data_IF_717191984302
#
_entry.id   IF_717191984302
#
_cell.length_a   1.000
_cell.length_b   1.000
_cell.length_c   1.000
_cell.angle_alpha   90.00
_cell.angle_beta   90.00
_cell.angle_gamma   90.00
#
_symmetry.space_group_name_H-M   'P 1'
#
loop_
_entity.id
_entity.type
_entity.pdbx_description
1 polymer ?
#
# COMPACT_ATOMS: atom_id res chain seq x y z
N UNK A 1 -9.29 2.19 17.17
CA UNK A 1 -9.55 2.21 15.33
C UNK A 1 -10.93 1.32 15.38
N UNK A 2 -11.87 1.49 14.84
CA UNK A 2 -12.89 0.68 14.51
C UNK A 2 -12.82 0.54 13.39
N UNK A 3 -13.13 -0.86 12.96
CA UNK A 3 -13.92 -0.72 11.01
C UNK A 3 -15.41 -1.06 11.54
N UNK A 4 -15.56 -0.46 10.60
CA UNK A 4 -16.84 -0.78 10.25
C UNK A 4 -17.90 -2.00 9.44
N UNK A 5 -17.13 -2.35 8.43
CA UNK A 5 -17.46 -3.40 7.53
C UNK A 5 -16.67 -4.77 8.26
N UNK A 6 -17.72 -5.39 9.14
CA UNK A 6 -17.34 -7.05 9.34
C UNK A 6 -16.00 -6.70 10.25
N UNK A 7 -15.85 -6.34 11.54
CA UNK A 7 -15.02 -5.47 12.44
C UNK A 7 -13.76 -6.48 12.31
N UNK A 8 -14.27 -7.83 12.37
CA UNK A 8 -12.99 -8.95 12.77
C UNK A 8 -12.95 -9.90 11.75
N UNK A 9 -12.49 -8.72 10.56
CA UNK A 9 -12.81 -9.61 9.60
C UNK A 9 -10.93 -9.99 9.14
N UNK A 10 -10.54 -10.30 8.21
CA UNK A 10 -9.26 -10.53 7.35
C UNK A 10 -9.15 -8.76 6.86
N UNK A 11 -9.96 -8.36 6.00
CA UNK A 11 -10.41 -6.62 5.35
C UNK A 11 -9.90 -5.70 6.26
N UNK A 12 -10.41 -5.63 7.57
CA UNK A 12 -10.10 -4.48 8.82
C UNK A 12 -8.46 -4.87 9.43
N UNK A 13 -8.19 -6.48 9.54
CA UNK A 13 -6.87 -6.83 10.32
C UNK A 13 -5.63 -6.07 8.84
N UNK A 14 -5.59 -5.96 7.91
CA UNK A 14 -4.96 -5.62 6.66
C UNK A 14 -4.87 -4.29 6.47
N UNK A 15 -5.91 -3.72 6.55
CA UNK A 15 -6.56 -2.28 6.56
C UNK A 15 -5.75 -1.19 7.56
N UNK A 16 -6.22 -2.02 8.93
CA UNK A 16 -5.46 -1.29 9.90
C UNK A 16 -3.53 -1.87 10.20
N UNK A 17 -3.28 -2.87 9.94
CA UNK A 17 -1.87 -3.32 9.10
C UNK A 17 -1.36 -2.24 8.62
N UNK A 18 -1.84 -2.09 7.31
CA UNK A 18 -1.71 -1.06 6.28
C UNK A 18 -1.47 0.48 6.84
N UNK A 19 -2.25 1.01 7.40
CA UNK A 19 -2.36 2.28 8.24
C UNK A 19 -1.08 2.41 9.11
N UNK A 20 -0.74 1.01 10.15
CA UNK A 20 0.26 1.40 10.57
C UNK A 20 1.41 1.40 10.10
N UNK A 21 2.06 0.93 9.29
CA UNK A 21 3.01 0.46 8.41
C UNK A 21 3.11 2.28 7.77
N UNK A 22 2.11 2.72 7.42
CA UNK A 22 2.31 3.70 6.15
C UNK A 22 2.80 4.70 7.80
N UNK A 23 2.20 5.19 9.08
CA UNK A 23 2.38 5.60 10.09
C UNK A 23 4.10 5.84 10.31
N UNK A 24 4.32 4.18 10.78
CA UNK A 24 5.90 3.64 10.66
C UNK A 24 6.50 4.89 9.62
N UNK A 25 6.41 4.49 8.36
CA UNK A 25 7.06 4.51 7.23
C UNK A 25 7.28 6.85 7.22
N UNK A 26 5.87 6.85 7.69
CA UNK A 26 6.00 8.57 7.56
C UNK A 26 6.76 8.99 9.16
N UNK A 27 7.29 8.10 10.45
CA UNK A 27 7.91 8.97 10.98
C UNK A 27 9.30 8.94 10.60
N UNK A 28 9.89 7.64 10.17
CA UNK A 28 11.31 7.71 9.00
C UNK A 28 11.30 8.77 8.38
N UNK A 29 10.92 9.03 7.61
CA UNK A 29 10.31 10.40 6.10
C UNK A 29 10.73 11.72 6.68
N UNK A 30 9.36 11.93 8.20
CA UNK A 30 9.83 13.22 8.82
C UNK A 30 11.07 13.44 9.18
N UNK A 31 12.04 12.85 9.21
CA UNK A 31 13.53 13.14 9.37
C UNK A 31 14.14 13.39 8.42
N UNK A 32 13.80 12.61 6.99
CA UNK A 32 14.18 12.69 5.56
C UNK A 32 13.72 14.55 5.39
N UNK A 33 12.78 14.59 5.42
CA UNK A 33 11.69 15.91 4.90
C UNK A 33 10.40 16.04 5.29
N UNK A 34 9.74 16.35 5.66
CA UNK A 34 8.30 17.11 6.17
C UNK A 34 7.70 16.59 4.63
N UNK A 35 7.93 17.24 3.93
CA UNK A 35 6.95 17.18 2.47
C UNK A 35 7.01 15.88 2.47
N UNK A 36 7.97 14.49 2.11
CA UNK A 36 7.85 13.31 1.94
C UNK A 36 6.80 12.65 2.50
N UNK A 37 6.14 13.09 3.49
CA UNK A 37 5.31 12.16 4.20
C UNK A 37 3.75 12.30 3.69
N UNK A 38 3.79 13.51 2.36
CA UNK A 38 2.45 14.11 2.36
C UNK A 38 1.73 12.81 1.68
N UNK A 39 1.79 12.16 0.74
CA UNK A 39 1.13 11.01 0.15
C UNK A 39 0.40 9.92 1.09
N UNK A 40 1.50 9.79 1.91
CA UNK A 40 1.17 8.62 3.53
C UNK A 40 0.20 9.34 3.95
N UNK A 41 -0.06 10.63 4.12
CA UNK A 41 -0.30 11.19 5.17
C UNK A 41 -2.74 11.05 4.17
N UNK A 42 -2.23 11.51 2.85
CA UNK A 42 -3.51 10.99 1.70
C UNK A 42 -3.88 9.65 2.08
N UNK A 43 -3.16 8.76 1.27
CA UNK A 43 -3.16 7.05 2.11
C UNK A 43 -4.08 6.84 3.31
N UNK A 44 -3.29 7.26 4.37
CA UNK A 44 -4.08 7.38 5.76
C UNK A 44 -5.42 7.68 5.93
N UNK A 45 -5.48 8.94 5.09
CA UNK A 45 -6.61 9.19 5.41
C UNK A 45 -8.09 8.33 4.47
N UNK A 46 -7.59 8.24 3.45
CA UNK A 46 -8.12 6.77 2.67
C UNK A 46 -8.86 5.41 3.40
N UNK A 47 -7.55 5.35 3.72
CA UNK A 47 -7.85 3.90 4.48
C UNK A 47 -8.64 3.84 5.71
N UNK A 48 -8.64 5.28 6.74
CA UNK A 48 -10.13 5.61 7.89
C UNK A 48 -10.83 6.08 7.18
N UNK A 49 -11.11 6.42 5.64
CA UNK A 49 -12.92 6.58 4.82
C UNK A 49 -13.09 5.04 4.85
N UNK A 50 -11.89 4.00 4.52
CA UNK A 50 -12.47 2.83 4.24
C UNK A 50 -12.76 1.99 5.35
N UNK A 51 -12.16 2.27 6.22
CA UNK A 51 -12.57 1.33 7.96
C UNK A 51 -14.18 1.87 8.19
N UNK A 52 -14.57 3.28 7.61
CA UNK A 52 -15.87 3.87 8.34
C UNK A 52 -17.08 2.94 7.34
N UNK A 53 -16.68 2.61 6.33
CA UNK A 53 -17.55 2.08 5.38
C UNK A 53 -18.33 0.52 5.59
N UNK A 54 -19.39 0.70 6.04
CA UNK A 54 -20.16 -0.35 5.78
C UNK A 54 -20.63 -1.44 4.68
N UNK A 55 -20.49 -0.96 3.67
CA UNK A 55 -21.01 -1.33 2.82
C UNK A 55 -19.87 -1.49 1.51
N UNK A 56 -19.99 -3.40 1.08
CA UNK A 56 -19.08 -4.01 0.43
C UNK A 56 -18.37 -3.52 -1.16
N UNK A 57 -19.18 -2.83 -1.69
CA UNK A 57 -19.19 -2.73 -2.70
C UNK A 57 -18.41 -1.45 -2.68
N UNK A 58 -18.01 -0.45 -2.24
CA UNK A 58 -18.06 1.09 -1.75
C UNK A 58 -16.71 0.75 -0.97
N UNK A 59 -16.08 -0.32 -0.58
CA UNK A 59 -14.54 -0.21 -0.23
C UNK A 59 -13.66 -0.56 -0.93
N UNK A 60 -13.61 -1.40 -2.66
CA UNK A 60 -12.25 -0.92 -3.01
C UNK A 60 -12.05 0.47 -3.90
N UNK A 61 -12.56 1.52 -3.81
CA UNK A 61 -12.72 2.56 -4.45
C UNK A 61 -11.70 3.57 -3.69
N UNK A 62 -12.31 3.69 -2.26
CA UNK A 62 -11.42 4.07 -1.58
C UNK A 62 -9.49 3.05 -1.19
N UNK A 63 -9.55 1.82 -1.28
CA UNK A 63 -8.40 0.96 -1.58
C UNK A 63 -7.40 1.50 -3.00
N UNK A 64 -8.07 1.13 -4.01
CA UNK A 64 -7.24 1.76 -4.88
C UNK A 64 -6.94 3.17 -4.55
N UNK A 65 -7.63 3.97 -4.23
CA UNK A 65 -6.80 5.76 -4.22
C UNK A 65 -5.82 5.63 -3.82
N UNK A 66 -6.15 4.67 -2.26
CA UNK A 66 -5.29 4.51 -0.99
C UNK A 66 -4.00 4.42 -1.90
N UNK A 67 -3.61 3.01 -2.51
CA UNK A 67 -2.80 2.03 -3.28
C UNK A 67 -1.88 3.49 -4.23
N UNK A 68 -2.73 3.96 -4.63
CA UNK A 68 -2.19 5.02 -5.71
C UNK A 68 -0.98 6.26 -4.89
N UNK A 69 -1.66 6.44 -4.03
CA UNK A 69 -0.97 7.36 -3.47
C UNK A 69 0.40 6.87 -3.07
N UNK A 70 -0.13 5.00 -2.29
CA UNK A 70 1.28 4.69 -1.23
C UNK A 70 2.70 4.22 -2.71
N UNK A 71 1.74 3.52 -3.78
CA UNK A 71 3.11 3.75 -4.63
C UNK A 71 3.84 4.25 -5.48
N UNK A 72 3.02 6.04 -5.64
CA UNK A 72 3.54 7.14 -6.06
C UNK A 72 4.21 7.41 -4.71
N UNK A 73 4.31 6.90 -3.31
CA UNK A 73 5.46 7.29 -2.47
C UNK A 73 6.28 6.65 -2.36
N UNK A 74 6.36 5.50 -2.85
CA UNK A 74 7.37 4.40 -2.90
C UNK A 74 8.50 4.75 -4.14
N UNK A 75 7.85 4.72 -4.91
CA UNK A 75 8.76 5.73 -6.28
C UNK A 75 9.31 6.60 -6.25
N UNK A 76 8.74 7.93 -5.41
CA UNK A 76 9.70 9.01 -5.02
C UNK A 76 10.60 8.46 -4.24
N UNK A 77 10.38 7.50 -2.96
CA UNK A 77 10.93 7.25 -2.04
C UNK A 77 12.37 6.76 -2.64
N UNK A 78 11.92 5.33 -3.27
CA UNK A 78 13.62 4.60 -3.70
C UNK A 78 14.02 5.88 -4.73
N UNK A 79 13.67 7.24 -5.25
CA UNK A 79 14.25 7.53 -6.15
C UNK A 79 15.39 8.65 -5.08
N UNK A 80 14.54 9.20 -3.70
CA UNK A 80 14.99 10.11 -2.66
C UNK A 80 15.95 9.36 -1.87
N UNK A 81 15.94 8.18 -1.98
CA UNK A 81 17.28 6.99 -1.31
C UNK A 81 18.15 6.52 -2.07
N UNK A 82 18.05 6.36 -3.36
CA UNK A 82 19.36 6.24 -3.97
C UNK A 82 20.08 7.46 -3.87
N UNK A 83 19.75 8.62 -4.14
CA UNK A 83 20.52 10.04 -3.96
C UNK A 83 21.10 9.87 -2.53
N UNK A 84 20.27 9.50 -1.42
CA UNK A 84 21.16 9.18 -0.27
C UNK A 84 21.80 8.23 0.55
N UNK A 85 22.36 7.14 -0.95
CA UNK A 85 23.21 6.07 -0.63
C UNK A 85 22.33 5.29 0.67
N UNK A 86 20.71 4.91 0.86
CA UNK A 86 20.21 4.28 1.02
C UNK A 86 20.37 4.15 2.86
N UNK A 87 20.66 5.20 3.03
CA UNK A 87 20.87 5.16 4.92
C UNK A 87 19.44 4.35 5.99
N UNK A 88 20.26 4.31 6.94
CA UNK A 88 19.05 3.50 7.85
C UNK A 88 17.18 4.01 7.96
N UNK A 89 17.38 5.58 8.02
CA UNK A 89 15.91 5.73 7.98
C UNK A 89 15.12 5.55 6.42
N UNK A 90 16.05 5.55 5.65
CA UNK A 90 15.49 5.02 3.77
C UNK A 90 15.30 3.56 3.41
N UNK A 91 15.55 2.88 4.30
CA UNK A 91 16.00 1.68 4.29
C UNK A 91 14.61 0.92 4.96
N UNK A 92 14.35 1.10 6.99
CA UNK A 92 13.46 1.40 7.18
C UNK A 92 12.20 2.10 6.59
N UNK A 93 12.05 3.23 6.13
CA UNK A 93 10.48 3.86 5.73
C UNK A 93 10.30 2.98 3.92
N UNK A 94 11.39 2.43 3.39
CA UNK A 94 10.87 1.98 1.97
C UNK A 94 10.11 0.48 2.28
N UNK A 95 11.38 0.04 3.55
CA UNK A 95 10.60 -1.49 4.21
C UNK A 95 8.90 -1.68 4.64
N UNK A 96 8.70 -0.40 5.34
CA UNK A 96 7.56 -0.43 6.21
C UNK A 96 6.24 0.47 4.61
N UNK A 97 6.80 1.35 3.98
CA UNK A 97 5.92 1.45 2.31
C UNK A 97 5.37 0.40 2.03
N UNK A 98 6.73 -0.69 1.81
CA UNK A 98 6.27 -2.33 0.80
C UNK A 98 4.80 -2.93 1.76
N UNK A 99 5.44 -2.87 3.07
CA UNK A 99 4.58 -3.44 3.56
C UNK A 99 3.22 -2.90 3.77
N UNK A 100 3.28 -1.96 3.76
CA UNK A 100 1.48 -0.72 3.85
C UNK A 100 1.14 -1.60 2.38
N UNK A 101 1.62 -1.66 1.36
CA UNK A 101 0.99 -2.01 -0.24
C UNK A 101 0.75 -3.27 -0.05
N UNK A 102 1.75 -3.90 0.40
CA UNK A 102 1.14 -5.60 0.60
C UNK A 102 0.26 -5.93 1.33
N UNK A 103 0.11 -4.91 2.23
CA UNK A 103 -1.83 -5.34 3.46
C UNK A 103 -2.23 -4.68 2.88
N UNK A 104 -2.33 -3.25 1.58
CA UNK A 104 -3.74 -2.88 0.80
C UNK A 104 -3.96 -3.80 -0.23
N UNK A 105 -3.27 -4.98 -0.76
CA UNK A 105 -3.50 -5.43 -1.70
C UNK A 105 -4.48 -7.02 -0.93
N UNK A 106 -3.75 -6.98 -0.03
CA UNK A 106 -4.35 -8.77 0.94
C UNK A 106 -5.51 -7.85 0.93
N UNK A 107 -6.21 -6.57 1.64
CA UNK A 107 -7.52 -6.01 1.63
C UNK A 107 -8.21 -5.87 0.45
N UNK A 108 -7.65 -5.60 -0.28
CA UNK A 108 -8.14 -6.04 -1.60
C UNK A 108 -8.65 -6.72 -2.10
N UNK A 109 -8.25 -7.66 -1.83
CA UNK A 109 -8.30 -9.20 -2.35
C UNK A 109 -9.75 -10.10 -1.17
N UNK A 110 -9.49 -9.04 0.07
CA UNK A 110 -10.74 -9.59 0.81
C UNK A 110 -12.11 -9.11 0.00
N UNK A 111 -12.18 -8.08 -0.28
CA UNK A 111 -13.33 -6.98 -0.83
C UNK A 111 -13.73 -7.64 -2.78
N UNK A 112 -12.52 -7.79 -3.06
CA UNK A 112 -12.92 -7.33 -4.87
C UNK A 112 -13.43 -9.22 -5.59
N UNK A 113 -13.91 -9.22 -6.19
CA UNK A 113 -15.07 -10.28 -6.87
C UNK A 113 -14.27 -10.38 -8.14
N UNK A 114 -14.98 -11.41 -8.96
CA UNK A 114 -14.34 -11.69 -10.68
C UNK A 114 -13.13 -10.83 -10.53
N UNK A 115 -13.52 -10.20 -12.01
CA UNK A 115 -12.12 -10.03 -12.64
C UNK A 115 -10.86 -8.98 -11.34
N UNK A 116 -11.35 -8.56 -10.72
CA UNK A 116 -10.38 -7.65 -9.16
C UNK A 116 -10.22 -8.80 -9.08
N UNK A 117 -10.41 -9.31 -8.30
CA UNK A 117 -9.76 -10.88 -7.17
C UNK A 117 -9.21 -11.35 -8.43
N UNK A 118 -9.08 -11.64 -9.93
CA UNK A 118 -8.03 -12.43 -10.13
C UNK A 118 -6.75 -11.79 -10.52
N UNK A 119 -7.11 -10.32 -11.22
CA UNK A 119 -6.08 -9.55 -11.08
C UNK A 119 -4.77 -8.95 -10.05
N UNK A 120 -5.55 -9.11 -8.53
CA UNK A 120 -5.21 -8.99 -7.25
C UNK A 120 -4.18 -9.94 -6.82
N UNK A 121 -4.52 -11.24 -7.49
CA UNK A 121 -4.28 -12.85 -6.94
C UNK A 121 -3.15 -12.94 -7.38
N UNK A 122 -3.39 -12.64 -8.73
CA UNK A 122 -1.95 -13.09 -9.45
C UNK A 122 -1.00 -11.74 -9.80
N UNK A 123 -1.44 -10.84 -9.42
CA UNK A 123 -0.01 -9.49 -8.77
C UNK A 123 0.88 -9.73 -7.83
N UNK A 124 -0.19 -10.36 -6.53
CA UNK A 124 0.02 -10.66 -5.11
C UNK A 124 1.00 -12.32 -5.35
N UNK A 125 0.63 -12.90 -5.74
CA UNK A 125 1.62 -14.22 -6.36
C UNK A 125 2.97 -14.06 -7.17
N UNK A 126 2.86 -13.00 -8.05
CA UNK A 126 4.30 -12.73 -8.88
C UNK A 126 5.06 -12.02 -7.74
N UNK A 127 4.19 -11.31 -6.84
CA UNK A 127 5.18 -10.26 -6.14
C UNK A 127 6.14 -11.56 -4.92
N UNK A 128 4.99 -12.64 -4.23
CA UNK A 128 5.65 -13.61 -3.51
C UNK A 128 7.17 -14.50 -4.21
N UNK A 129 6.40 -14.46 -5.49
CA UNK A 129 7.62 -15.85 -6.11
C UNK A 129 8.72 -14.60 -6.71
N UNK A 130 8.87 -13.41 -6.95
CA UNK A 130 9.79 -12.50 -7.04
C UNK A 130 10.46 -12.20 -5.79
N UNK A 131 9.92 -11.96 -4.58
CA UNK A 131 10.39 -11.92 -3.22
C UNK A 131 10.98 -13.64 -2.88
N UNK A 132 10.70 -14.69 -3.55
CA UNK A 132 11.29 -16.15 -3.47
C UNK A 132 12.54 -16.09 -4.09
N UNK A 133 12.29 -15.57 -5.24
CA UNK A 133 13.46 -16.11 -6.09
C UNK A 133 14.67 -15.07 -6.44
N UNK A 134 14.72 -13.90 -5.20
CA UNK A 134 15.05 -12.72 -5.13
C UNK A 134 16.14 -11.77 -6.43
N UNK A 135 15.27 -12.06 -7.49
CA UNK A 135 16.18 -11.61 -8.91
C UNK A 135 15.78 -10.18 -8.76
N UNK A 136 14.44 -9.13 -7.91
CA UNK A 136 14.67 -7.81 -7.72
C UNK A 136 14.27 -7.39 -6.16
N UNK A 137 14.56 -6.25 -6.32
CA UNK A 137 14.59 -5.19 -5.09
C UNK A 137 13.26 -5.94 -4.37
N UNK A 138 13.05 -5.79 -2.75
CA UNK A 138 11.70 -5.52 -2.41
C UNK A 138 10.96 -3.79 -2.46
N UNK A 139 11.03 -3.15 -2.97
CA UNK A 139 11.51 -1.85 -3.73
C UNK A 139 10.38 -2.04 -4.82
N UNK A 140 11.12 -2.85 -6.10
CA UNK A 140 11.10 -2.62 -7.09
C UNK A 140 9.29 -3.62 -7.31
N UNK A 141 9.65 -5.16 -6.15
CA UNK A 141 8.38 -6.02 -6.22
C UNK A 141 7.09 -5.40 -5.79
N UNK A 142 7.51 -4.02 -4.51
CA UNK A 142 6.06 -3.32 -4.29
C UNK A 142 5.57 -2.54 -5.28
N UNK A 143 6.37 -1.60 -5.86
CA UNK A 143 6.12 -0.83 -6.70
C UNK A 143 5.54 -1.82 -8.09
N UNK A 144 5.98 -2.82 -8.71
CA UNK A 144 5.12 -3.85 -9.59
C UNK A 144 4.26 -3.95 -8.71
N UNK A 145 3.53 -4.63 -7.75
CA UNK A 145 2.95 -5.36 -7.43
C UNK A 145 1.26 -3.85 -7.23
N UNK A 146 2.11 -2.67 -6.46
CA UNK A 146 0.78 -2.15 -6.60
C UNK A 146 0.61 -1.12 -7.74
N UNK A 147 1.46 -1.19 -8.83
CA UNK A 147 0.96 -0.81 -10.29
C UNK A 147 0.51 -1.35 -11.01
N UNK A 148 0.36 -2.47 -10.69
CA UNK A 148 -0.59 -3.69 -11.63
C UNK A 148 -1.94 -3.26 -11.12
N UNK A 149 -2.26 -2.96 -9.78
CA UNK A 149 -3.59 -3.18 -9.71
C UNK A 149 -3.98 -1.82 -9.43
N UNK A 150 -3.29 -0.73 -9.71
CA UNK A 150 -3.68 0.64 -9.49
C UNK A 150 -3.88 1.45 -11.10
N UNK A 151 -3.19 0.62 -12.61
CA UNK A 151 -3.37 0.39 -13.82
C UNK A 151 -4.47 -0.52 -13.93
N UNK A 152 -5.15 -1.43 -13.24
CA UNK A 152 -6.60 -2.03 -13.72
C UNK A 152 -7.61 -1.39 -13.12
N UNK A 153 -7.93 -0.60 -12.09
CA UNK A 153 -8.72 -0.43 -11.30
C UNK A 153 -8.76 1.47 -11.01
N UNK A 154 -7.63 2.08 -10.73
CA UNK A 154 -8.07 3.15 -10.79
C UNK A 154 -7.72 4.23 -12.24
N UNK A 155 -8.94 4.87 -12.43
CA UNK A 155 -9.44 5.76 -13.11
C UNK A 155 -9.03 7.43 -12.31
N UNK A 156 -7.70 7.94 -12.59
CA UNK A 156 -7.68 9.20 -11.95
C UNK A 156 -8.89 10.28 -11.98
N UNK A 157 -9.73 10.80 -10.91
CA UNK A 157 -10.57 11.84 -11.33
C UNK A 157 -9.90 12.83 -10.81
#
# INVERSE_FOLDING_TARGET
MQCAYKERSNFCRHVKEAYQKNREAMRHLKAISPRESARLRHANRLLRMAMNVTEKENLPGFLYKALHFEVTQLTQLIRSCNKRNWDSACTVALTAVVQATTKMVEAIKDVATGNELAVATKAYQEYLDGVRHGNQTSGDLGVKLGKTIVNAFYRGD
#
